data_IF_302371338600
#
_entry.id   IF_302371338600
#
_cell.length_a   1.000
_cell.length_b   1.000
_cell.length_c   1.000
_cell.angle_alpha   90.00
_cell.angle_beta   90.00
_cell.angle_gamma   90.00
#
_symmetry.space_group_name_H-M   'P 1'
#
loop_
_entity.id
_entity.type
_entity.pdbx_description
1 polymer ?
#
# COMPACT_ATOMS: atom_id res chain seq x y z
N UNK A 1 0.67 4.28 3.85
CA UNK A 1 1.69 2.68 4.48
C UNK A 1 1.06 1.21 3.99
N UNK A 2 1.80 0.76 3.55
CA UNK A 2 1.37 -0.53 3.43
C UNK A 2 1.40 -1.78 4.82
N UNK A 3 0.16 -2.54 5.22
CA UNK A 3 -0.46 -3.30 6.43
C UNK A 3 -0.26 -4.75 5.35
N UNK A 4 -0.22 -5.07 7.09
CA UNK A 4 -0.14 -7.03 6.35
C UNK A 4 -1.11 -7.35 7.88
N UNK A 5 -2.30 -8.20 7.65
CA UNK A 5 -2.91 -8.79 8.50
C UNK A 5 -1.80 -9.92 9.05
N UNK A 6 -1.85 -10.26 10.19
CA UNK A 6 -1.56 -11.25 11.22
C UNK A 6 -2.35 -12.85 11.28
N UNK A 7 -3.46 -12.21 11.09
CA UNK A 7 -4.45 -13.62 11.02
C UNK A 7 -5.12 -14.39 9.66
N UNK A 8 -5.14 -13.30 8.46
CA UNK A 8 -5.68 -13.85 6.60
C UNK A 8 -4.00 -13.68 6.06
N UNK A 9 -2.90 -12.59 5.99
CA UNK A 9 -2.11 -12.77 5.58
C UNK A 9 -2.24 -11.39 4.16
N UNK A 10 -3.68 -10.86 4.57
CA UNK A 10 -3.86 -9.98 3.30
C UNK A 10 -2.66 -8.70 3.76
N UNK A 11 -2.49 -8.32 2.17
CA UNK A 11 -1.47 -7.05 2.24
C UNK A 11 -2.25 -6.27 1.70
N UNK A 12 -2.10 -4.92 1.86
CA UNK A 12 -3.08 -3.64 1.44
C UNK A 12 -2.60 -2.12 1.88
N UNK A 13 -2.75 -1.37 0.76
CA UNK A 13 -1.83 0.01 0.76
C UNK A 13 -3.27 1.22 1.14
N UNK A 14 -3.24 1.66 2.79
CA UNK A 14 -3.89 2.44 2.81
C UNK A 14 -3.26 3.89 3.38
N UNK A 15 -3.21 5.08 3.06
CA UNK A 15 -3.22 6.35 3.95
C UNK A 15 -4.30 6.91 4.91
N UNK A 16 -3.61 6.97 6.08
CA UNK A 16 -4.14 7.07 7.22
C UNK A 16 -4.73 6.25 8.37
N UNK A 17 -5.35 6.19 9.28
CA UNK A 17 -5.09 5.17 10.55
C UNK A 17 -6.05 4.09 10.13
N UNK A 18 -5.82 3.03 10.28
CA UNK A 18 -6.13 1.71 10.00
C UNK A 18 -6.35 0.60 11.60
N UNK A 19 -7.71 0.73 11.06
CA UNK A 19 -8.26 0.07 12.92
C UNK A 19 -8.24 -1.75 12.62
N UNK A 20 -9.10 -2.14 11.40
CA UNK A 20 -9.53 -3.15 10.89
C UNK A 20 -9.12 -3.71 9.47
N UNK A 21 -8.95 -5.14 9.78
CA UNK A 21 -8.42 -5.64 8.36
C UNK A 21 -9.57 -5.80 7.56
N UNK A 22 -9.41 -5.10 6.33
CA UNK A 22 -10.54 -5.23 4.92
C UNK A 22 -10.54 -6.20 4.71
N UNK A 23 -10.63 -7.40 4.56
CA UNK A 23 -10.53 -8.33 4.31
C UNK A 23 -11.21 -9.81 5.30
N UNK A 24 -10.77 -9.34 6.48
CA UNK A 24 -11.13 -10.69 7.59
C UNK A 24 -11.93 -9.62 8.76
N UNK A 25 -12.13 -8.33 9.24
CA UNK A 25 -12.43 -7.28 9.93
C UNK A 25 -11.83 -7.52 11.01
N UNK A 26 -10.45 -8.46 11.62
CA UNK A 26 -10.23 -8.63 12.65
C UNK A 26 -8.85 -6.87 12.52
N UNK A 27 -8.62 -7.13 14.01
CA UNK A 27 -7.70 -5.50 14.45
C UNK A 27 -6.39 -6.20 14.91
N UNK A 28 -5.96 -7.73 14.02
CA UNK A 28 -4.22 -7.81 14.09
C UNK A 28 -3.46 -7.71 13.14
N UNK A 29 -3.47 -6.31 13.19
CA UNK A 29 -2.84 -5.35 11.64
C UNK A 29 -1.47 -5.27 12.07
N UNK A 30 -0.70 -5.52 11.07
CA UNK A 30 0.79 -4.60 11.47
C UNK A 30 1.39 -3.80 10.14
N UNK A 31 2.49 -3.25 10.25
CA UNK A 31 2.99 -2.50 8.88
C UNK A 31 3.78 -3.73 7.92
N UNK A 32 3.63 -3.82 7.42
CA UNK A 32 4.07 -4.92 6.62
C UNK A 32 5.81 -4.80 6.45
N UNK A 33 5.93 -5.76 6.34
CA UNK A 33 7.85 -5.86 5.82
C UNK A 33 8.13 -5.43 5.02
N UNK A 34 9.93 -5.33 4.33
CA UNK A 34 9.70 -4.59 3.62
C UNK A 34 9.41 -5.39 2.08
N UNK A 35 9.98 -6.82 2.25
CA UNK A 35 9.79 -7.57 1.23
C UNK A 35 8.02 -8.30 0.83
N UNK A 36 7.05 -8.11 1.82
CA UNK A 36 5.96 -7.91 1.99
C UNK A 36 5.25 -6.49 0.74
N UNK A 37 6.16 -5.41 1.30
CA UNK A 37 6.14 -4.08 0.63
C UNK A 37 5.94 -4.54 -1.27
N UNK A 38 7.32 -4.91 -1.08
CA UNK A 38 8.01 -4.84 -2.82
C UNK A 38 7.23 -5.50 -3.57
N UNK A 39 6.64 -6.81 -2.43
CA UNK A 39 5.88 -7.74 -3.58
C UNK A 39 4.24 -7.31 -3.52
N UNK A 40 3.86 -6.78 -3.10
CA UNK A 40 2.52 -6.25 -3.15
C UNK A 40 2.70 -4.96 -4.22
N UNK A 41 3.65 -4.11 -4.32
CA UNK A 41 4.27 -3.20 -5.26
C UNK A 41 4.32 -3.86 -6.54
N UNK A 42 5.21 -4.82 -6.84
CA UNK A 42 4.95 -5.71 -7.83
C UNK A 42 3.73 -6.23 -8.46
N UNK A 43 2.88 -6.47 -7.36
CA UNK A 43 1.73 -7.24 -8.16
C UNK A 43 0.98 -6.11 -8.36
N UNK A 44 0.47 -4.65 -8.36
CA UNK A 44 0.31 -3.51 -8.18
C UNK A 44 0.83 -3.33 -9.69
N UNK A 45 1.88 -3.13 -10.06
CA UNK A 45 2.58 -2.82 -11.35
C UNK A 45 1.85 -3.83 -12.24
N UNK A 46 2.06 -5.12 -11.86
CA UNK A 46 1.36 -6.15 -13.21
C UNK A 46 0.47 -6.15 -13.56
N UNK A 47 -0.60 -5.76 -11.93
CA UNK A 47 -1.86 -5.59 -12.41
C UNK A 47 -2.29 -3.98 -13.07
N UNK A 48 -1.78 -3.10 -13.38
CA UNK A 48 -2.26 -2.29 -14.03
C UNK A 48 -1.83 -1.85 -15.17
N UNK A 49 -3.52 -1.80 -15.89
CA UNK A 49 -4.19 -0.94 -16.77
C UNK A 49 -3.88 0.99 -16.54
N UNK A 50 -2.40 1.58 -16.87
CA UNK A 50 -2.41 2.82 -16.30
C UNK A 50 -2.68 3.32 -15.07
N UNK A 51 -2.28 3.05 -14.32
CA UNK A 51 -2.29 4.23 -13.15
C UNK A 51 -0.95 4.19 -12.24
N UNK A 52 -0.05 4.80 -12.80
CA UNK A 52 1.31 5.76 -12.41
C UNK A 52 0.65 7.21 -12.88
N UNK A 53 0.26 7.66 -11.32
CA UNK A 53 0.42 8.94 -10.94
C UNK A 53 1.76 9.50 -10.41
N UNK A 54 2.70 9.45 -11.29
CA UNK A 54 4.40 10.35 -11.20
C UNK A 54 4.04 11.32 -9.96
N UNK A 55 4.04 11.01 -8.69
CA UNK A 55 4.08 12.15 -8.29
C UNK A 55 5.77 12.32 -7.57
N UNK A 56 6.45 12.45 -8.75
CA UNK A 56 7.43 13.42 -8.35
C UNK A 56 8.11 14.06 -9.54
N UNK A 57 7.49 15.31 -9.24
CA UNK A 57 8.04 16.69 -10.43
C UNK A 57 7.81 17.52 -8.90
N UNK A 58 8.87 18.31 -8.61
CA UNK A 58 8.98 19.60 -7.90
C UNK A 58 8.66 20.64 -8.78
N UNK A 59 7.11 21.03 -8.13
CA UNK A 59 6.93 22.69 -8.93
C UNK A 59 7.77 23.80 -8.79
N UNK A 60 8.87 23.70 -9.79
CA UNK A 60 9.66 24.66 -9.92
C UNK A 60 8.94 25.98 -10.70
N UNK A 61 8.83 26.99 -9.60
CA UNK A 61 7.88 28.02 -9.88
C UNK A 61 9.05 29.39 -10.51
N UNK A 62 8.73 29.52 -11.65
CA UNK A 62 9.26 30.44 -12.84
C UNK A 62 8.48 31.20 -13.32
N UNK A 63 8.32 32.35 -12.32
CA UNK A 63 7.59 33.97 -12.77
C UNK A 63 6.81 34.07 -14.41
#
# INVERSE_FOLDING_TARGET
>A
MTYACKDCGFLFYRVGEVKECPSCEKNHIRSATQEETQRLQTLLARGKPTLLVEEDKPYEETR
#
